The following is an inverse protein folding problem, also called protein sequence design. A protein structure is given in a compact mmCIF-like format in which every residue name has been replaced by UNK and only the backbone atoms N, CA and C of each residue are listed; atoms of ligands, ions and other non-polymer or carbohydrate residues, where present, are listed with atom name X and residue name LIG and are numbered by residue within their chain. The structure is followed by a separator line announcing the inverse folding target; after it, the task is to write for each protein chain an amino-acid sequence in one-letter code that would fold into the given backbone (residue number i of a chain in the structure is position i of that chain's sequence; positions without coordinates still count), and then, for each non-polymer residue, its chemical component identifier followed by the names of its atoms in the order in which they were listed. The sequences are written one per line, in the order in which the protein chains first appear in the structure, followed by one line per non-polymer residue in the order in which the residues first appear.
data_IF_523229724766
#
_entry.id   IF_523229724766
#
_cell.length_a   1.000
_cell.length_b   1.000
_cell.length_c   1.000
_cell.angle_alpha   90.00
_cell.angle_beta   90.00
_cell.angle_gamma   90.00
#
_symmetry.space_group_name_H-M   'P 1'
#
loop_
_entity.id
_entity.type
_entity.pdbx_description
1 polymer ?
#
# COMPACT_ATOMS: atom_id res chain seq x y z
N UNK A 1 -40.72 -66.94 8.89
CA UNK A 1 -41.20 -66.18 9.31
C UNK A 1 -40.28 -64.83 9.96
N UNK A 2 -40.07 -64.06 9.39
CA UNK A 2 -39.50 -62.72 10.01
C UNK A 2 -37.74 -62.49 11.36
N UNK A 3 -37.15 -61.96 11.18
CA UNK A 3 -37.26 -60.54 11.28
C UNK A 3 -35.08 -60.29 10.97
N UNK A 4 -35.16 -59.39 9.65
CA UNK A 4 -33.80 -58.82 9.54
C UNK A 4 -33.38 -57.65 10.68
N UNK A 5 -32.03 -57.96 11.01
CA UNK A 5 -31.27 -56.75 11.70
C UNK A 5 -31.06 -55.90 11.18
N UNK A 6 -31.69 -54.55 11.46
CA UNK A 6 -31.23 -53.43 10.85
C UNK A 6 -30.09 -52.62 11.78
N UNK A 7 -28.77 -52.49 11.25
CA UNK A 7 -27.74 -51.53 12.34
C UNK A 7 -28.56 -50.05 11.55
N UNK A 8 -28.00 -49.18 12.65
CA UNK A 8 -28.13 -47.77 12.81
C UNK A 8 -26.81 -47.52 11.96
N UNK A 9 -27.12 -46.69 11.10
CA UNK A 9 -26.36 -45.85 9.96
C UNK A 9 -26.06 -44.71 10.77
N UNK A 10 -25.50 -44.34 11.19
CA UNK A 10 -25.50 -42.85 11.98
C UNK A 10 -25.09 -41.86 10.82
N UNK A 11 -26.22 -41.13 10.63
CA UNK A 11 -26.57 -39.99 9.94
C UNK A 11 -25.79 -39.01 10.64
N UNK A 12 -24.27 -38.76 10.46
CA UNK A 12 -23.96 -37.63 11.03
C UNK A 12 -24.25 -36.57 10.01
N UNK A 13 -24.71 -35.13 10.99
CA UNK A 13 -25.70 -34.41 10.23
C UNK A 13 -24.87 -33.66 9.52
N UNK A 14 -24.39 -32.94 7.96
CA UNK A 14 -23.78 -32.34 7.42
C UNK A 14 -23.54 -30.82 8.36
N UNK A 15 -24.25 -30.17 8.65
CA UNK A 15 -24.55 -28.87 9.81
C UNK A 15 -23.27 -28.65 11.09
N UNK A 16 -23.13 -30.11 11.12
CA UNK A 16 -21.94 -30.57 12.05
C UNK A 16 -20.55 -30.37 11.81
N UNK A 17 -20.00 -30.76 10.28
CA UNK A 17 -18.90 -30.58 9.75
C UNK A 17 -18.43 -29.37 9.83
N UNK A 18 -19.72 -28.67 8.61
CA UNK A 18 -19.61 -26.95 8.77
C UNK A 18 -19.17 -25.83 9.81
N UNK A 19 -19.91 -26.42 10.87
CA UNK A 19 -19.53 -25.78 12.25
C UNK A 19 -18.31 -25.93 12.81
N UNK A 20 -17.51 -27.09 12.62
CA UNK A 20 -16.48 -27.79 13.27
C UNK A 20 -14.56 -27.21 11.82
N UNK A 21 -15.36 -27.20 11.04
CA UNK A 21 -14.33 -26.50 10.16
C UNK A 21 -14.13 -24.81 10.13
N UNK A 22 -15.38 -23.68 10.56
CA UNK A 22 -15.19 -22.76 11.00
C UNK A 22 -14.53 -22.38 12.45
N UNK A 23 -14.95 -23.09 13.62
CA UNK A 23 -14.40 -23.25 14.78
C UNK A 23 -12.79 -23.75 14.78
N UNK A 24 -12.66 -24.49 13.72
CA UNK A 24 -10.97 -25.01 13.59
C UNK A 24 -10.15 -23.94 13.36
N UNK A 25 -10.61 -23.04 11.86
CA UNK A 25 -9.88 -22.11 11.80
C UNK A 25 -9.48 -20.63 12.61
N UNK A 26 -10.75 -20.79 13.78
CA UNK A 26 -10.37 -19.84 14.96
C UNK A 26 -9.31 -19.88 15.66
N UNK A 27 -9.03 -21.42 15.90
CA UNK A 27 -8.16 -21.91 17.06
C UNK A 27 -6.64 -21.94 16.89
N UNK A 28 -6.57 -21.91 15.73
CA UNK A 28 -5.01 -21.79 14.98
C UNK A 28 -3.96 -21.12 14.96
N UNK A 29 -4.50 -20.42 15.50
CA UNK A 29 -3.44 -19.11 16.02
C UNK A 29 -2.68 -18.37 14.64
N UNK A 30 -3.76 -18.59 13.64
CA UNK A 30 -3.45 -18.28 12.41
C UNK A 30 -4.00 -17.03 11.87
N UNK A 31 -3.13 -16.03 10.59
CA UNK A 31 -3.71 -15.00 10.63
C UNK A 31 -4.88 -15.12 9.82
N UNK A 32 -5.22 -13.86 8.81
CA UNK A 32 -6.26 -13.62 8.27
C UNK A 32 -6.56 -14.81 7.03
N UNK A 33 -7.49 -16.02 7.29
CA UNK A 33 -7.80 -17.01 6.01
C UNK A 33 -8.73 -16.57 5.04
N UNK A 34 -8.64 -15.74 4.13
CA UNK A 34 -9.84 -15.18 2.83
C UNK A 34 -10.20 -16.39 2.24
N UNK A 35 -10.01 -17.53 1.99
CA UNK A 35 -10.09 -18.29 0.95
C UNK A 35 -9.18 -17.93 -0.43
N UNK A 36 -9.89 -18.66 -1.84
CA UNK A 36 -9.58 -17.96 -2.99
C UNK A 36 -10.34 -16.97 -3.34
N UNK A 37 -11.28 -16.81 -2.47
CA UNK A 37 -12.38 -15.40 -2.75
C UNK A 37 -11.56 -13.79 -2.16
N UNK A 38 -11.19 -14.32 -1.77
CA UNK A 38 -10.64 -12.72 -1.07
C UNK A 38 -10.08 -11.67 -2.00
N UNK A 39 -10.29 -10.60 -1.63
CA UNK A 39 -9.41 -8.85 -1.73
C UNK A 39 -9.27 -8.57 -3.29
N UNK A 40 -9.70 -7.73 -4.08
CA UNK A 40 -9.23 -7.20 -5.14
C UNK A 40 -10.56 -6.17 -5.81
N UNK A 41 -11.65 -6.78 -6.08
CA UNK A 41 -12.87 -5.94 -6.22
C UNK A 41 -14.09 -6.73 -5.01
N UNK A 42 -14.68 -5.73 -4.38
CA UNK A 42 -16.20 -6.38 -4.01
C UNK A 42 -16.91 -6.87 -5.24
N UNK A 43 -17.71 -7.84 -5.02
CA UNK A 43 -19.01 -7.95 -5.97
C UNK A 43 -20.24 -8.04 -5.40
N UNK A 44 -20.36 -7.74 -4.11
CA UNK A 44 -21.60 -7.59 -3.26
C UNK A 44 -20.99 -6.86 -2.02
N UNK A 45 -21.77 -5.59 -1.87
CA UNK A 45 -22.03 -4.96 -0.62
C UNK A 45 -22.48 -5.15 0.44
N UNK A 46 -21.89 -5.32 1.44
CA UNK A 46 -22.64 -4.99 2.72
C UNK A 46 -22.87 -3.37 3.01
N UNK A 47 -24.04 -3.05 2.22
CA UNK A 47 -24.21 -1.44 2.18
C UNK A 47 -24.90 -0.97 3.55
N UNK A 48 -24.51 -0.46 4.39
CA UNK A 48 -24.57 0.40 5.27
C UNK A 48 -23.80 0.95 6.54
N UNK A 49 -22.88 2.11 5.73
CA UNK A 49 -21.98 2.89 6.16
C UNK A 49 -22.85 3.70 7.55
N UNK A 50 -22.40 3.62 8.69
CA UNK A 50 -23.30 4.80 9.80
C UNK A 50 -22.79 5.93 8.82
N UNK A 51 -24.27 6.54 9.58
CA UNK A 51 -24.60 8.13 8.89
C UNK A 51 -23.40 9.34 10.13
N UNK A 52 -23.16 8.72 11.49
CA UNK A 52 -22.21 9.05 12.23
C UNK A 52 -20.84 9.55 11.56
N UNK A 53 -21.18 8.92 10.17
CA UNK A 53 -19.35 9.50 9.27
C UNK A 53 -19.57 10.87 9.32
N UNK A 54 -18.52 11.63 9.74
CA UNK A 54 -18.34 13.45 9.66
C UNK A 54 -17.86 13.49 7.88
N UNK A 55 -19.65 13.73 7.30
CA UNK A 55 -20.00 14.30 6.02
C UNK A 55 -18.75 15.47 6.10
N UNK A 56 -17.67 15.61 5.88
CA UNK A 56 -16.78 16.69 4.98
C UNK A 56 -17.20 16.57 3.51
N UNK A 57 -17.72 17.98 2.63
CA UNK A 57 -17.74 17.91 1.76
C UNK A 57 -17.21 18.88 1.26
N UNK A 58 -15.63 18.83 0.35
CA UNK A 58 -15.41 19.62 -0.22
C UNK A 58 -14.16 19.37 -1.54
N UNK A 59 -13.91 20.10 -1.99
CA UNK A 59 -12.49 19.58 -3.55
C UNK A 59 -11.47 19.87 -2.64
N UNK A 60 -11.03 18.51 -2.39
CA UNK A 60 -9.66 18.33 -1.91
C UNK A 60 -8.53 18.55 -2.91
N UNK A 61 -9.16 18.80 -4.20
CA UNK A 61 -7.64 19.24 -4.73
C UNK A 61 -7.29 20.90 -5.07
N UNK A 62 -6.30 21.24 -4.77
CA UNK A 62 -5.91 23.09 -4.46
C UNK A 62 -5.91 23.59 -5.86
N UNK A 63 -6.60 23.90 -6.43
CA UNK A 63 -6.68 24.41 -7.33
C UNK A 63 -8.28 24.75 -8.05
N UNK A 64 -8.80 26.03 -7.93
CA UNK A 64 -9.63 26.28 -8.70
C UNK A 64 -9.43 27.19 -10.08
N UNK A 65 -8.55 27.29 -10.48
CA UNK A 65 -8.53 28.18 -11.54
C UNK A 65 -8.01 26.73 -12.67
N UNK A 66 -7.53 25.80 -12.69
CA UNK A 66 -7.41 24.55 -13.30
C UNK A 66 -8.88 23.57 -12.81
N UNK A 67 -9.16 23.33 -14.31
CA UNK A 67 -10.22 22.18 -14.26
C UNK A 67 -9.78 20.60 -14.43
N UNK A 68 -9.49 20.50 -13.50
CA UNK A 68 -8.53 19.05 -13.13
C UNK A 68 -9.49 18.38 -13.05
N UNK A 69 -9.22 17.36 -13.62
CA UNK A 69 -10.00 15.92 -13.74
C UNK A 69 -10.61 15.74 -11.96
N UNK A 70 -9.56 16.19 -11.50
CA UNK A 70 -9.88 15.86 -9.98
C UNK A 70 -10.58 16.37 -8.70
N UNK A 71 -11.22 17.08 -9.48
CA UNK A 71 -12.74 17.86 -9.11
C UNK A 71 -13.73 17.04 -8.58
N UNK A 72 -13.98 15.90 -8.89
CA UNK A 72 -14.93 14.98 -8.32
C UNK A 72 -14.49 14.11 -7.48
N UNK A 73 -13.40 14.05 -6.77
CA UNK A 73 -12.88 13.22 -5.85
C UNK A 73 -13.58 14.07 -4.79
N UNK A 74 -14.12 13.03 -3.90
CA UNK A 74 -14.65 13.22 -2.20
C UNK A 74 -14.25 12.15 -1.74
N UNK A 75 -13.38 12.77 -0.41
CA UNK A 75 -12.94 12.32 0.69
C UNK A 75 -13.44 12.29 1.81
N UNK A 76 -13.95 11.58 2.41
CA UNK A 76 -14.61 11.42 3.71
C UNK A 76 -13.62 10.41 5.02
N UNK A 77 -13.39 10.58 5.86
CA UNK A 77 -12.71 10.11 7.03
C UNK A 77 -14.27 8.82 7.47
N UNK A 78 -13.76 7.25 7.36
CA UNK A 78 -14.64 6.31 7.74
C UNK A 78 -14.35 5.82 9.01
N UNK A 79 -12.97 6.27 9.72
CA UNK A 79 -11.97 5.95 11.18
C UNK A 79 -11.14 6.45 11.50
N UNK A 80 -11.07 6.82 12.67
CA UNK A 80 -9.58 7.34 12.98
C UNK A 80 -9.55 6.12 14.14
N UNK A 81 -8.74 4.85 13.55
CA UNK A 81 -8.23 3.73 13.87
C UNK A 81 -7.30 4.20 15.37
N UNK A 82 -6.99 5.91 16.09
CA UNK A 82 -6.08 5.96 16.71
C UNK A 82 -6.97 5.63 18.35
N UNK A 83 -7.98 5.83 18.39
CA UNK A 83 -9.11 5.43 19.56
C UNK A 83 -9.12 4.16 20.02
N UNK A 84 -9.72 3.54 18.82
CA UNK A 84 -9.49 2.00 18.61
C UNK A 84 -8.54 1.27 19.25
N UNK A 85 -6.91 1.76 18.65
CA UNK A 85 -6.00 1.35 18.99
C UNK A 85 -5.30 1.39 20.51
N UNK A 86 -5.60 2.89 21.10
CA UNK A 86 -5.69 3.22 22.24
C UNK A 86 -6.32 2.17 23.59
N UNK A 87 -7.65 1.61 23.11
CA UNK A 87 -8.72 1.07 23.73
C UNK A 87 -8.08 -0.53 23.53
N UNK A 88 -7.33 -0.48 22.58
CA UNK A 88 -6.84 -2.32 22.39
C UNK A 88 -5.80 -2.53 23.04
N UNK A 89 -4.35 -1.44 23.12
CA UNK A 89 -3.34 -1.51 23.60
C UNK A 89 -3.58 -1.92 25.21
N UNK A 90 -4.58 -1.12 25.60
CA UNK A 90 -4.84 -1.21 26.98
C UNK A 90 -5.09 -1.96 27.77
N UNK A 91 -5.78 -2.70 27.27
CA UNK A 91 -5.86 -4.34 27.53
C UNK A 91 -5.00 -5.04 27.48
N UNK A 92 -4.37 -4.72 26.57
CA UNK A 92 -2.88 -5.99 26.09
C UNK A 92 -1.75 -6.57 27.45
N UNK A 93 -1.46 -7.54 27.84
CA UNK A 93 -0.20 -7.63 28.56
C UNK A 93 0.87 -7.25 27.68
N UNK A 94 1.11 -6.49 26.97
CA UNK A 94 2.08 -5.88 26.37
C UNK A 94 2.44 -4.77 27.42
N UNK A 95 4.55 -4.87 27.79
CA UNK A 95 4.84 -3.87 28.51
C UNK A 95 3.75 -2.94 28.97
N UNK A 96 3.69 -2.47 29.95
CA UNK A 96 3.01 -1.00 30.50
C UNK A 96 4.04 0.03 30.20
N UNK A 97 4.70 -0.21 30.20
CA UNK A 97 6.52 0.33 30.01
C UNK A 97 6.73 1.06 29.17
N UNK A 98 5.99 0.27 27.98
CA UNK A 98 6.36 0.80 26.38
C UNK A 98 5.19 1.46 25.91
N UNK A 99 5.13 2.50 25.28
CA UNK A 99 4.24 3.23 24.51
C UNK A 99 4.25 2.33 23.13
N UNK A 100 3.24 2.39 22.46
CA UNK A 100 3.29 2.28 20.99
C UNK A 100 2.43 2.80 20.07
N UNK A 101 3.32 3.52 19.41
CA UNK A 101 2.20 3.98 18.14
C UNK A 101 1.89 3.41 16.94
N UNK A 102 0.64 3.55 16.63
CA UNK A 102 0.23 2.79 15.77
C UNK A 102 0.25 3.59 14.38
N UNK A 103 0.33 2.78 13.04
CA UNK A 103 0.94 3.14 11.94
C UNK A 103 0.62 2.63 10.70
N UNK A 104 0.58 3.17 9.91
CA UNK A 104 0.30 2.58 8.37
C UNK A 104 -0.66 1.60 8.11
N UNK A 105 -1.98 1.91 8.36
CA UNK A 105 -3.06 1.20 8.30
C UNK A 105 -3.12 0.28 6.84
N UNK A 106 -3.31 -0.98 6.91
CA UNK A 106 -3.52 -1.51 5.97
C UNK A 106 -4.81 -2.28 5.72
N UNK A 107 -6.39 -1.69 5.30
CA UNK A 107 -7.43 -2.26 5.25
C UNK A 107 -7.51 -3.28 3.67
N UNK A 108 -8.26 -4.25 4.68
CA UNK A 108 -8.80 -5.69 3.58
C UNK A 108 -10.37 -5.76 3.58
N UNK A 109 -11.02 -6.71 3.13
CA UNK A 109 -11.89 -7.37 3.35
C UNK A 109 -11.83 -8.76 3.44
N UNK A 110 -12.66 -9.67 4.05
CA UNK A 110 -12.38 -11.09 3.82
C UNK A 110 -13.52 -11.27 4.91
N UNK A 111 -14.10 -13.05 4.69
CA UNK A 111 -15.18 -13.65 5.49
C UNK A 111 -16.05 -12.76 5.97
N UNK A 112 -16.75 -11.66 5.38
CA UNK A 112 -17.53 -10.94 5.32
C UNK A 112 -17.30 -9.55 6.51
N UNK A 113 -15.90 -9.20 6.68
CA UNK A 113 -15.57 -8.61 7.41
C UNK A 113 -14.40 -7.79 6.81
N UNK A 114 -14.12 -6.52 7.57
CA UNK A 114 -13.16 -5.63 7.29
C UNK A 114 -12.05 -5.70 8.25
N UNK A 115 -11.17 -6.28 8.00
CA UNK A 115 -9.91 -6.26 8.62
C UNK A 115 -8.68 -4.99 8.50
N UNK A 116 -8.27 -4.55 9.24
CA UNK A 116 -7.34 -3.36 9.34
C UNK A 116 -5.61 -4.10 9.97
N UNK A 117 -4.87 -3.57 9.24
CA UNK A 117 -3.38 -4.15 9.89
C UNK A 117 -2.73 -2.50 10.54
N UNK A 118 -2.22 -2.65 11.65
CA UNK A 118 -1.35 -1.88 12.10
C UNK A 118 0.09 -1.96 12.21
N UNK A 119 1.29 -1.54 11.76
CA UNK A 119 2.65 -1.27 12.36
C UNK A 119 1.84 -0.66 13.83
N UNK A 120 2.59 -1.51 14.96
CA UNK A 120 2.62 -0.82 16.29
C UNK A 120 4.45 -0.54 16.50
N UNK A 121 4.87 0.00 16.53
CA UNK A 121 6.28 0.93 16.95
C UNK A 121 6.69 1.11 18.77
N UNK A 122 7.27 0.29 18.91
CA UNK A 122 7.75 1.31 20.48
C UNK A 122 8.53 2.28 20.52
N UNK A 123 8.04 3.08 21.30
CA UNK A 123 8.98 4.51 21.09
C UNK A 123 10.16 4.43 22.00
N UNK A 124 10.81 3.24 23.05
CA UNK A 124 11.63 3.37 24.39
C UNK A 124 12.66 2.82 23.69
N UNK A 125 12.77 2.32 22.50
CA UNK A 125 13.58 0.97 22.15
C UNK A 125 14.01 1.44 20.81
N UNK A 126 14.75 2.41 20.88
CA UNK A 126 15.30 3.61 19.55
C UNK A 126 16.64 2.59 18.88
N UNK A 127 17.17 2.30 20.06
CA UNK A 127 18.38 1.21 19.80
C UNK A 127 17.75 0.17 18.92
N UNK A 128 16.75 -0.26 18.99
CA UNK A 128 15.98 -2.21 18.35
C UNK A 128 15.29 -1.25 17.47
N UNK A 129 15.28 -0.33 16.14
CA UNK A 129 14.50 0.05 15.32
C UNK A 129 13.40 -1.01 14.26
N UNK A 130 13.60 -2.60 15.28
CA UNK A 130 13.16 -3.84 14.51
C UNK A 130 12.21 -4.66 15.37
N UNK A 131 11.34 -3.53 16.47
CA UNK A 131 10.13 -4.42 17.04
C UNK A 131 9.02 -3.73 16.33
N UNK A 132 8.58 -4.11 14.94
CA UNK A 132 7.55 -3.48 14.65
C UNK A 132 6.44 -4.89 14.69
N UNK A 133 5.33 -4.46 15.83
CA UNK A 133 4.30 -5.30 15.74
C UNK A 133 3.21 -5.52 14.86
N UNK A 134 2.97 -6.27 14.28
CA UNK A 134 1.49 -6.30 13.24
C UNK A 134 0.18 -6.26 14.27
N UNK A 135 -0.68 -5.67 14.22
CA UNK A 135 -2.27 -5.79 15.43
C UNK A 135 -2.83 -5.38 13.80
N UNK A 136 -3.77 -6.83 13.96
CA UNK A 136 -4.71 -7.57 13.28
C UNK A 136 -6.27 -6.85 14.00
N UNK A 137 -7.62 -6.27 13.30
CA UNK A 137 -8.34 -5.93 14.26
C UNK A 137 -9.53 -6.03 12.88
N UNK A 138 -10.48 -6.80 13.64
CA UNK A 138 -12.07 -7.12 12.19
C UNK A 138 -12.90 -6.37 13.13
N UNK A 139 -13.96 -5.25 12.06
CA UNK A 139 -14.95 -4.67 12.02
C UNK A 139 -16.05 -4.88 11.11
N UNK A 140 -17.27 -5.56 11.79
CA UNK A 140 -18.26 -5.27 10.51
C UNK A 140 -18.26 -3.72 9.56
N UNK A 141 -19.76 -4.24 8.46
CA UNK A 141 -19.47 -3.16 7.43
C UNK A 141 -19.75 -2.04 7.92
N UNK A 142 -20.23 -2.03 8.95
CA UNK A 142 -20.54 -0.29 9.67
C UNK A 142 -18.84 0.59 10.49
N UNK A 143 -18.17 -0.58 10.20
CA UNK A 143 -16.55 -0.06 10.74
C UNK A 143 -16.64 0.18 12.27
N UNK A 144 -17.65 -1.29 12.99
CA UNK A 144 -17.51 -1.15 14.33
C UNK A 144 -16.85 -2.03 14.64
N UNK A 145 -15.67 -2.47 15.55
CA UNK A 145 -15.19 -3.48 16.34
C UNK A 145 -15.97 -4.71 16.57
N UNK A 146 -15.62 -5.58 16.12
CA UNK A 146 -16.33 -6.78 16.36
C UNK A 146 -15.24 -7.58 16.76
N UNK A 147 -14.57 -7.70 17.12
CA UNK A 147 -13.43 -8.73 18.10
C UNK A 147 -12.28 -7.83 18.33
N UNK A 148 -11.26 -8.98 19.61
CA UNK A 148 -10.49 -8.08 20.27
C UNK A 148 -9.70 -8.05 19.34
N UNK A 149 -8.77 -7.42 19.41
CA UNK A 149 -7.48 -6.70 18.74
C UNK A 149 -6.31 -7.93 18.95
N UNK A 150 -5.62 -8.48 17.91
CA UNK A 150 -4.79 -9.30 18.03
C UNK A 150 -3.27 -8.88 17.73
N UNK A 151 -2.76 -8.81 18.34
CA UNK A 151 -0.66 -8.93 17.93
C UNK A 151 -0.40 -10.81 17.78
N UNK A 152 -0.34 -9.92 15.67
CA UNK A 152 0.68 -10.93 15.05
C UNK A 152 1.99 -10.65 15.49
N UNK A 153 2.25 -11.38 16.91
CA UNK A 153 3.65 -11.95 16.79
C UNK A 153 4.55 -12.69 15.82
N UNK A 154 4.84 -12.23 14.82
CA UNK A 154 5.54 -12.68 13.56
C UNK A 154 7.34 -12.47 14.16
N UNK A 155 7.41 -13.51 14.85
CA UNK A 155 8.95 -14.25 14.58
C UNK A 155 9.26 -14.38 13.46
N UNK A 156 9.88 -14.27 12.94
CA UNK A 156 10.68 -15.03 11.43
C UNK A 156 12.20 -14.77 11.62
N UNK A 157 12.90 -15.72 10.76
CA UNK A 157 14.20 -15.68 11.47
C UNK A 157 14.77 -15.56 9.61
N UNK A 158 16.10 -14.70 9.38
CA UNK A 158 16.72 -14.65 8.41
C UNK A 158 18.35 -15.18 8.56
N UNK A 159 18.88 -15.72 7.88
CA UNK A 159 19.90 -16.57 8.68
C UNK A 159 20.06 -17.07 9.74
N UNK A 160 19.12 -17.57 10.47
CA UNK A 160 19.50 -18.28 11.68
C UNK A 160 19.08 -16.92 13.14
N UNK A 161 18.59 -15.70 12.25
CA UNK A 161 18.43 -14.55 12.75
C UNK A 161 17.13 -14.40 13.19
N UNK A 162 16.79 -13.80 14.30
CA UNK A 162 15.28 -13.22 14.64
C UNK A 162 14.96 -11.78 13.97
N UNK A 163 14.14 -11.78 13.38
CA UNK A 163 13.34 -10.53 13.51
C UNK A 163 12.04 -10.40 13.80
N UNK A 164 10.96 -9.01 14.05
CA UNK A 164 10.39 -9.40 14.09
C UNK A 164 9.54 -8.06 13.58
N UNK A 165 8.51 -8.65 12.63
CA UNK A 165 7.36 -8.28 11.87
C UNK A 165 8.15 -7.33 10.44
N UNK A 166 6.99 -6.59 10.02
CA UNK A 166 7.49 -5.68 8.75
C UNK A 166 6.94 -4.29 9.10
N UNK A 167 7.87 -3.50 8.62
CA UNK A 167 7.43 -1.84 8.12
C UNK A 167 6.43 -1.87 6.90
N UNK A 168 5.77 -0.74 6.84
CA UNK A 168 5.05 -0.44 6.37
C UNK A 168 4.44 -1.56 5.60
N UNK A 169 3.52 -2.05 6.17
CA UNK A 169 2.87 -3.29 5.27
C UNK A 169 2.08 -2.78 4.77
N UNK A 170 1.60 -3.72 3.60
CA UNK A 170 0.52 -3.67 2.92
C UNK A 170 0.14 -5.31 2.69
N UNK A 171 -0.99 -5.50 2.16
CA UNK A 171 -2.11 -6.43 1.89
C UNK A 171 -2.38 -6.60 0.55
N UNK A 172 -1.93 -7.82 -0.28
CA UNK A 172 -2.51 -8.35 -1.59
C UNK A 172 -3.13 -9.54 -1.42
N UNK A 173 -3.57 -10.05 -2.75
CA UNK A 173 -3.85 -11.48 -2.79
C UNK A 173 -2.70 -11.85 -3.88
N UNK A 174 -2.56 -12.96 -3.66
CA UNK A 174 -1.68 -13.59 -4.76
C UNK A 174 -1.55 -14.49 -4.84
N UNK A 175 -2.17 -15.47 -5.89
CA UNK A 175 -2.72 -16.61 -6.32
C UNK A 175 -3.56 -17.10 -5.23
N UNK A 176 -4.73 -16.45 -5.08
CA UNK A 176 -5.92 -16.87 -4.39
C UNK A 176 -5.93 -16.51 -3.11
N UNK A 177 -3.84 -16.18 -2.60
CA UNK A 177 -3.98 -15.88 -1.46
C UNK A 177 -4.06 -14.28 -0.49
N UNK A 178 -4.04 -14.04 0.52
CA UNK A 178 -3.84 -12.92 1.11
C UNK A 178 -2.48 -13.14 1.91
N UNK A 179 -1.47 -12.62 1.44
CA UNK A 179 -0.13 -12.11 1.60
C UNK A 179 0.03 -10.85 1.88
N UNK A 180 0.56 -10.19 2.84
CA UNK A 180 1.50 -9.02 3.51
C UNK A 180 3.31 -8.92 3.03
N UNK A 181 2.62 -7.60 2.59
CA UNK A 181 4.26 -6.92 1.56
C UNK A 181 4.67 -5.57 3.37
N UNK A 182 6.03 -5.99 3.08
CA UNK A 182 6.93 -4.54 3.73
C UNK A 182 7.88 -5.13 3.64
N UNK A 183 8.76 -3.88 4.59
CA UNK A 183 9.76 -3.55 4.75
C UNK A 183 10.43 -4.52 5.90
N UNK A 184 11.33 -5.82 5.49
CA UNK A 184 12.31 -6.48 6.38
C UNK A 184 13.25 -5.70 7.40
N UNK A 185 13.91 -5.66 8.23
CA UNK A 185 14.92 -4.79 9.25
C UNK A 185 15.89 -6.09 9.53
N UNK A 186 16.64 -6.51 8.40
CA UNK A 186 17.49 -7.67 8.96
C UNK A 186 18.87 -7.35 9.93
N UNK A 187 19.15 -8.39 10.55
CA UNK A 187 20.63 -7.70 11.29
C UNK A 187 21.73 -8.41 10.75
N UNK A 188 22.64 -6.94 11.06
CA UNK A 188 23.82 -7.69 9.52
C UNK A 188 25.21 -7.55 10.95
N UNK A 189 26.04 -8.17 10.86
CA UNK A 189 27.39 -8.44 11.67
C UNK A 189 27.79 -6.85 12.10
N UNK A 190 27.89 -5.94 11.64
CA UNK A 190 28.25 -4.51 11.97
C UNK A 190 26.83 -3.19 12.79
N UNK A 191 25.96 -4.22 13.08
CA UNK A 191 24.84 -3.42 13.26
C UNK A 191 23.89 -2.53 12.65
N UNK A 192 24.52 -2.63 10.97
CA UNK A 192 23.54 -1.60 10.61
C UNK A 192 22.40 -2.52 9.50
N UNK A 193 21.63 -2.40 10.13
CA UNK A 193 20.15 -2.96 9.73
C UNK A 193 20.35 -2.90 7.81
N UNK A 194 20.04 -4.33 7.54
CA UNK A 194 19.44 -4.17 6.28
C UNK A 194 17.83 -4.11 6.04
N UNK A 195 17.31 -3.29 5.35
CA UNK A 195 16.06 -2.89 4.89
C UNK A 195 15.72 -4.01 3.17
N UNK A 196 14.82 -4.76 3.67
CA UNK A 196 14.69 -5.51 2.38
C UNK A 196 13.33 -5.94 2.08
N UNK A 197 13.13 -5.68 0.96
CA UNK A 197 11.25 -5.77 0.70
C UNK A 197 11.43 -7.64 0.97
N UNK A 198 9.98 -7.99 2.02
CA UNK A 198 10.13 -8.87 2.30
C UNK A 198 7.89 -9.33 2.21
N UNK A 199 7.63 -10.89 1.89
CA UNK A 199 6.30 -11.43 1.81
C UNK A 199 6.13 -11.96 3.26
N UNK A 200 5.15 -11.89 3.52
CA UNK A 200 4.61 -13.14 4.63
C UNK A 200 3.47 -13.69 4.09
N UNK A 201 3.06 -15.50 3.44
CA UNK A 201 2.07 -15.56 4.14
C UNK A 201 1.49 -15.65 4.84
N UNK A 202 0.53 -15.20 5.12
CA UNK A 202 -0.58 -15.07 6.18
C UNK A 202 -1.05 -16.31 6.65
N UNK A 203 -1.51 -17.66 5.80
CA UNK A 203 -2.03 -18.68 6.28
C UNK A 203 -0.35 -19.56 7.34
N UNK A 204 0.12 -19.78 6.21
CA UNK A 204 1.40 -20.66 6.79
C UNK A 204 2.45 -20.13 7.33
N UNK A 205 2.33 -18.32 7.93
CA UNK A 205 3.69 -17.51 8.25
C UNK A 205 4.80 -17.29 8.09
N UNK A 206 4.88 -18.48 6.19
CA UNK A 206 6.07 -18.28 5.91
C UNK A 206 6.88 -17.21 5.19
N UNK A 207 8.30 -16.78 5.79
CA UNK A 207 8.83 -15.51 4.78
C UNK A 207 9.07 -15.78 4.09
N UNK A 208 9.04 -14.65 2.46
CA UNK A 208 10.30 -14.83 1.65
C UNK A 208 10.36 -13.37 1.87
N UNK A 209 12.03 -13.35 1.85
CA UNK A 209 12.78 -11.85 1.91
C UNK A 209 13.36 -11.96 0.20
N UNK A 210 13.10 -10.72 -0.66
CA UNK A 210 13.22 -10.83 -1.57
C UNK A 210 14.64 -10.10 -2.57
N UNK A 211 15.11 -10.97 -3.24
CA UNK A 211 16.36 -10.96 -3.81
C UNK A 211 16.30 -10.63 -5.02
N UNK A 212 16.80 -9.89 -5.92
CA UNK A 212 17.19 -9.24 -7.30
C UNK A 212 18.45 -10.11 -7.56
N UNK A 213 18.24 -11.38 -9.03
CA UNK A 213 19.38 -11.74 -9.67
C UNK A 213 20.11 -10.94 -10.21
N UNK A 214 21.64 -11.14 -10.39
CA UNK A 214 22.76 -10.41 -10.83
C UNK A 214 22.83 -8.76 -10.68
N UNK A 215 22.41 -8.41 -9.55
CA UNK A 215 22.09 -6.94 -9.06
C UNK A 215 22.32 -7.25 -7.25
N UNK A 216 22.97 -5.48 -7.36
CA UNK A 216 23.44 -5.17 -5.66
C UNK A 216 21.85 -4.47 -5.33
N UNK A 217 21.09 -5.06 -4.82
CA UNK A 217 20.32 -4.18 -3.89
C UNK A 217 21.08 -3.01 -3.00
N UNK A 218 20.07 -2.00 -2.41
CA UNK A 218 20.56 -0.89 -1.65
C UNK A 218 20.67 -1.62 -0.48
N UNK A 219 21.31 -0.95 0.75
CA UNK A 219 21.19 -1.21 2.18
C UNK A 219 19.84 -0.79 3.23
N UNK A 220 18.92 -0.18 1.78
CA UNK A 220 17.41 0.49 2.41
C UNK A 220 16.55 0.16 1.50
N UNK A 221 16.06 -1.18 1.01
CA UNK A 221 14.84 -1.24 0.50
C UNK A 221 13.26 -0.81 0.69
N UNK A 222 13.11 0.30 0.64
CA UNK A 222 11.88 1.30 0.69
C UNK A 222 11.26 2.12 -0.71
N UNK A 223 10.26 2.21 -0.26
CA UNK A 223 9.09 3.14 -1.31
C UNK A 223 8.82 2.06 -2.63
N UNK A 224 8.61 1.04 -2.66
CA UNK A 224 8.37 0.10 -3.76
C UNK A 224 6.24 -0.15 -3.65
N UNK A 225 6.07 -1.00 -4.91
CA UNK A 225 4.59 -0.87 -4.81
C UNK A 225 4.46 -2.37 -5.85
N UNK A 226 4.15 -3.30 -5.13
CA UNK A 226 3.60 -4.64 -5.77
C UNK A 226 2.42 -4.30 -6.23
N UNK A 227 2.22 -5.68 -7.54
CA UNK A 227 1.22 -6.02 -8.47
C UNK A 227 0.95 -6.66 -9.26
N UNK A 228 0.10 -7.37 -9.41
CA UNK A 228 -0.30 -8.67 -10.11
C UNK A 228 -0.44 -8.36 -11.49
N UNK A 229 0.85 -9.32 -12.64
CA UNK A 229 0.50 -8.75 -13.80
C UNK A 229 0.82 -10.48 -14.49
N UNK A 230 -0.07 -10.27 -15.31
CA UNK A 230 -0.55 -12.11 -15.90
C UNK A 230 -0.18 -13.23 -15.16
N UNK A 231 -1.03 -12.78 -14.07
CA UNK A 231 -1.01 -13.83 -12.45
C UNK A 231 0.84 -13.94 -12.21
N UNK A 232 1.66 -13.61 -13.01
CA UNK A 232 2.49 -13.21 -11.55
C UNK A 232 3.01 -12.27 -10.97
N UNK A 233 3.51 -12.34 -9.51
CA UNK A 233 4.07 -11.20 -9.22
C UNK A 233 4.90 -10.07 -9.97
N UNK A 234 4.85 -8.97 -9.71
CA UNK A 234 5.18 -8.15 -10.44
C UNK A 234 5.93 -6.68 -9.21
N UNK A 235 7.17 -6.21 -8.71
CA UNK A 235 7.05 -5.36 -7.90
C UNK A 235 7.81 -3.88 -8.83
N UNK A 236 7.06 -2.39 -9.12
CA UNK A 236 7.67 -1.32 -9.43
C UNK A 236 8.71 -0.67 -8.12
N UNK A 237 9.73 -0.95 -8.51
CA UNK A 237 10.92 -0.78 -7.92
C UNK A 237 11.28 0.75 -8.09
N UNK A 238 10.84 1.52 -8.38
CA UNK A 238 11.13 2.93 -8.81
C UNK A 238 9.73 3.49 -9.79
N UNK A 239 9.52 4.56 -9.84
CA UNK A 239 8.61 5.53 -10.50
C UNK A 239 9.32 5.82 -11.64
N UNK A 240 10.80 7.17 -11.07
CA UNK A 240 11.39 7.83 -11.54
C UNK A 240 12.59 7.65 -11.18
N UNK A 241 13.78 6.99 -12.08
CA UNK A 241 13.24 6.18 -13.24
C UNK A 241 12.52 4.85 -13.16
N UNK A 242 11.71 4.48 -14.08
CA UNK A 242 10.55 3.26 -14.16
C UNK A 242 11.48 2.23 -13.88
N UNK A 243 11.52 1.48 -13.27
CA UNK A 243 12.23 0.02 -12.76
C UNK A 243 10.78 -1.43 -12.13
N UNK A 244 11.04 -2.29 -13.01
CA UNK A 244 9.85 -3.08 -12.66
C UNK A 244 10.74 -4.31 -12.47
N UNK A 245 10.22 -4.85 -11.35
CA UNK A 245 11.29 -6.43 -11.30
C UNK A 245 9.57 -7.45 -11.45
N UNK A 246 9.97 -8.55 -12.12
CA UNK A 246 9.24 -10.01 -11.74
C UNK A 246 9.99 -10.80 -10.21
N UNK A 247 9.11 -11.27 -9.59
CA UNK A 247 9.29 -11.96 -8.43
C UNK A 247 8.78 -13.37 -8.57
N UNK A 248 9.09 -13.90 -7.90
CA UNK A 248 8.70 -15.34 -7.75
C UNK A 248 8.49 -15.28 -6.24
N UNK A 249 7.45 -16.26 -5.86
CA UNK A 249 6.82 -16.15 -4.30
C UNK A 249 7.82 -16.87 -3.40
N UNK A 250 8.84 -17.45 -3.91
CA UNK A 250 10.03 -17.41 -2.95
C UNK A 250 11.37 -16.62 -2.58
N UNK A 251 10.82 -14.87 -2.95
CA UNK A 251 11.55 -13.98 -2.98
C UNK A 251 12.60 -13.86 -4.39
N UNK A 252 12.76 -14.72 -5.15
CA UNK A 252 13.59 -14.41 -5.89
C UNK A 252 12.88 -13.69 -7.01
N UNK A 253 13.80 -12.56 -7.80
CA UNK A 253 13.28 -11.41 -8.82
C UNK A 253 14.80 -11.60 -9.79
N UNK A 254 13.73 -11.17 -11.04
CA UNK A 254 14.34 -10.65 -12.35
C UNK A 254 14.13 -9.02 -12.15
N UNK A 255 15.38 -8.22 -13.21
CA UNK A 255 14.93 -6.88 -13.53
C UNK A 255 14.11 -6.71 -14.97
N UNK A 256 12.93 -6.82 -15.51
CA UNK A 256 11.91 -7.20 -16.84
C UNK A 256 11.77 -5.54 -17.14
N UNK A 257 12.61 -4.44 -16.59
CA UNK A 257 12.09 -3.46 -17.10
C UNK A 257 13.14 -2.45 -16.67
N UNK A 258 13.68 -1.51 -17.36
CA UNK A 258 14.45 -0.48 -16.80
C UNK A 258 14.62 0.91 -17.77
N UNK A 259 13.70 2.02 -17.60
CA UNK A 259 13.54 2.75 -18.39
C UNK A 259 14.74 3.49 -19.00
N UNK A 260 15.92 3.98 -18.43
CA UNK A 260 17.18 4.65 -19.24
C UNK A 260 18.16 3.27 -19.24
N UNK A 261 18.10 2.27 -18.78
CA UNK A 261 19.28 1.40 -18.91
C UNK A 261 19.18 0.08 -20.36
N UNK A 262 17.80 -0.24 -19.88
CA UNK A 262 17.51 -1.32 -20.43
C UNK A 262 16.33 -1.84 -21.11
N UNK A 263 15.90 -2.15 -22.47
CA UNK A 263 14.34 -2.27 -22.86
C UNK A 263 14.46 -4.33 -23.21
N UNK A 264 15.55 -4.78 -22.64
CA UNK A 264 16.09 -6.18 -23.01
C UNK A 264 16.72 -6.49 -21.84
N UNK A 265 16.38 -7.97 -20.91
CA UNK A 265 17.14 -8.23 -20.48
C UNK A 265 18.26 -9.37 -20.81
N UNK A 266 19.38 -9.39 -19.97
CA UNK A 266 19.47 -9.21 -18.11
C UNK A 266 20.26 -7.99 -18.04
N UNK A 267 19.64 -7.42 -17.18
CA UNK A 267 19.96 -5.54 -16.33
C UNK A 267 21.28 -5.62 -15.76
N UNK A 268 22.10 -5.95 -15.82
CA UNK A 268 23.20 -6.19 -14.71
C UNK A 268 23.66 -4.44 -14.24
N UNK A 269 23.56 -4.23 -13.39
CA UNK A 269 23.98 -3.05 -12.21
C UNK A 269 22.83 -1.82 -12.50
N UNK A 270 21.20 -2.19 -13.11
CA UNK A 270 20.27 -1.56 -13.55
C UNK A 270 19.11 -0.80 -11.63
N UNK A 271 20.14 -1.57 -10.57
CA UNK A 271 19.79 -0.98 -9.68
C UNK A 271 21.04 -0.48 -8.44
N UNK A 272 22.00 -0.06 -9.58
CA UNK A 272 23.03 1.04 -8.49
C UNK A 272 22.39 1.82 -8.17
N UNK A 273 22.82 2.88 -7.39
CA UNK A 273 22.80 3.71 -6.96
C UNK A 273 22.90 5.22 -7.90
N UNK A 274 24.07 4.77 -8.83
CA UNK A 274 24.05 5.90 -9.94
C UNK A 274 23.34 5.71 -10.44
N UNK A 275 22.29 4.19 -11.35
CA UNK A 275 21.36 4.17 -12.31
C UNK A 275 20.08 4.82 -11.60
N UNK A 276 19.51 5.03 -10.55
CA UNK A 276 18.35 5.42 -10.03
C UNK A 276 18.39 6.62 -9.24
N UNK A 277 19.76 7.40 -9.28
CA UNK A 277 20.08 8.92 -8.86
C UNK A 277 19.15 9.54 -10.09
N UNK A 278 17.70 10.61 -9.93
CA UNK A 278 17.46 11.16 -10.92
C UNK A 278 18.06 12.19 -10.86
N UNK A 279 18.35 12.81 -12.28
CA UNK A 279 19.00 14.12 -12.81
C UNK A 279 18.62 15.22 -12.24
N UNK A 280 17.22 15.18 -11.46
CA UNK A 280 16.70 16.62 -11.17
C UNK A 280 16.26 16.82 -9.75
N UNK A 281 17.34 16.38 -8.92
CA UNK A 281 17.57 16.50 -7.18
C UNK A 281 16.63 16.74 -6.59
N UNK A 282 15.02 16.62 -6.96
CA UNK A 282 13.70 16.90 -6.35
C UNK A 282 12.90 16.27 -6.29
N UNK A 283 11.98 16.34 -5.62
CA UNK A 283 10.89 15.16 -4.94
C UNK A 283 10.48 13.99 -5.99
N UNK A 284 10.77 13.05 -5.41
CA UNK A 284 10.51 11.58 -6.11
C UNK A 284 9.59 10.92 -6.17
N UNK A 285 8.44 10.89 -7.00
CA UNK A 285 7.41 9.81 -6.65
C UNK A 285 8.15 8.19 -6.69
N UNK A 286 7.88 7.84 -5.46
CA UNK A 286 8.18 6.58 -4.89
C UNK A 286 7.21 5.77 -3.72
N UNK A 287 7.25 4.51 -3.82
CA UNK A 287 6.14 3.13 -3.70
C UNK A 287 5.10 4.07 -3.60
N UNK A 288 4.01 2.87 -2.69
CA UNK A 288 2.64 3.14 -2.41
C UNK A 288 2.01 2.18 -1.81
N UNK A 289 0.93 1.86 -1.93
CA UNK A 289 -0.17 0.61 -2.23
C UNK A 289 0.37 -0.11 -3.18
N UNK A 290 -0.68 -1.49 -2.74
CA UNK A 290 -0.51 -2.40 -4.43
C UNK A 290 -1.09 -1.76 -5.77
N UNK A 291 -0.86 -1.72 -6.92
CA UNK A 291 -1.92 -1.70 -7.54
C UNK A 291 -2.97 -2.66 -8.22
N UNK A 292 -3.92 -2.12 -8.63
CA UNK A 292 -4.92 -3.14 -9.22
C UNK A 292 -5.33 -2.82 -10.27
N UNK A 293 -5.67 -3.25 -10.90
CA UNK A 293 -5.90 -3.84 -12.83
C UNK A 293 -7.00 -3.28 -12.61
N UNK A 294 -7.15 -2.11 -13.81
CA UNK A 294 -8.03 -1.81 -14.56
C UNK A 294 -8.58 -1.63 -16.01
N UNK A 295 -9.53 -3.08 -16.26
CA UNK A 295 -9.86 -2.85 -17.63
C UNK A 295 -8.09 -4.62 -18.19
N UNK A 296 -8.66 -5.12 -19.32
CA UNK A 296 -8.19 -5.93 -19.04
C UNK A 296 -6.73 -5.07 -20.28
N UNK A 297 -6.55 -4.23 -20.55
CA UNK A 297 -5.44 -3.17 -21.80
C UNK A 297 -4.19 -3.35 -20.77
N UNK A 298 -3.97 -3.76 -19.74
CA UNK A 298 -2.37 -3.57 -18.72
C UNK A 298 -2.92 -1.99 -18.17
N UNK A 299 -3.65 -1.44 -17.86
CA UNK A 299 -3.65 -0.37 -16.83
C UNK A 299 -4.18 -1.00 -15.64
N UNK A 300 -3.16 -0.49 -15.02
CA UNK A 300 -3.15 -0.52 -13.04
C UNK A 300 -3.17 0.91 -12.55
N UNK A 301 -3.56 0.90 -11.12
CA UNK A 301 -3.85 2.00 -10.69
C UNK A 301 -3.94 1.89 -9.12
N UNK A 302 -3.25 2.76 -8.62
CA UNK A 302 -3.34 2.96 -7.00
C UNK A 302 -2.32 4.48 -6.44
N UNK A 303 -2.37 4.53 -5.25
CA UNK A 303 -1.74 5.48 -4.52
C UNK A 303 -0.13 5.27 -4.22
N UNK A 304 0.11 6.23 -4.20
CA UNK A 304 1.85 6.43 -3.95
C UNK A 304 1.76 7.84 -3.38
N UNK A 305 3.11 7.86 -2.92
CA UNK A 305 3.63 9.02 -2.24
C UNK A 305 4.91 9.66 -2.99
N UNK A 306 5.00 10.98 -2.54
CA UNK A 306 5.95 11.95 -2.63
C UNK A 306 7.10 12.22 -1.74
N UNK A 307 8.28 12.52 -2.01
CA UNK A 307 9.34 12.97 -0.66
C UNK A 307 9.57 14.82 -1.53
N UNK A 308 8.70 16.01 -1.00
CA UNK A 308 9.37 17.03 -1.14
C UNK A 308 10.19 17.25 0.08
N UNK A 309 11.04 18.36 -0.26
CA UNK A 309 12.06 18.32 0.45
C UNK A 309 12.54 20.47 0.10
N UNK A 310 11.59 20.60 1.43
CA UNK A 310 11.78 22.08 1.52
C UNK A 310 13.20 22.60 2.09
N UNK A 311 13.70 22.87 1.18
CA UNK A 311 14.71 24.25 1.86
C UNK A 311 14.77 25.35 2.21
N UNK A 312 14.43 25.31 3.71
CA UNK A 312 13.88 26.59 4.17
C UNK A 312 15.30 27.74 4.10
N UNK A 313 15.45 28.55 3.47
CA UNK A 313 16.55 29.81 3.33
C UNK A 313 16.30 30.43 4.53
N UNK A 314 17.15 30.03 5.79
CA UNK A 314 16.43 31.31 6.96
C UNK A 314 17.68 32.84 6.34
N UNK A 315 16.74 33.31 6.16
CA UNK A 315 17.12 34.97 5.99
C UNK A 315 18.37 35.16 7.00
N UNK A 316 19.08 34.84 7.62
CA UNK A 316 20.08 35.55 8.13
C UNK A 316 21.13 34.53 8.38
N UNK A 317 22.03 34.05 7.59
CA UNK A 317 23.58 34.35 7.41
C UNK A 317 24.39 33.05 7.85
N UNK A 318 23.62 32.61 8.83
CA UNK A 318 25.20 31.02 9.67
C UNK A 318 23.83 30.64 10.16
N UNK A 319 23.83 29.38 10.07
CA UNK A 319 23.63 28.03 10.23
C UNK A 319 22.64 26.83 9.47
N UNK A 320 22.80 25.58 9.68
CA UNK A 320 22.37 24.38 8.38
C UNK A 320 21.43 24.37 8.10
N UNK A 321 20.92 24.49 6.75
CA UNK A 321 19.69 24.00 6.44
C UNK A 321 19.27 22.65 6.57
N UNK A 322 18.30 22.85 7.55
CA UNK A 322 17.31 21.32 7.48
C UNK A 322 16.28 21.47 6.78
N UNK A 323 16.78 20.84 5.70
CA UNK A 323 15.99 20.18 4.67
C UNK A 323 14.70 19.29 5.27
N UNK A 324 13.46 20.02 5.56
CA UNK A 324 12.46 19.07 6.22
C UNK A 324 11.70 18.53 5.27
N UNK A 325 11.26 17.16 4.63
CA UNK A 325 11.08 16.08 4.43
C UNK A 325 9.57 16.20 4.57
N UNK A 326 8.57 16.63 3.91
CA UNK A 326 7.02 15.92 3.51
C UNK A 326 6.59 15.16 3.18
N UNK A 327 5.93 14.54 3.45
CA UNK A 327 5.33 13.04 2.26
C UNK A 327 3.85 13.71 1.56
N UNK A 328 3.26 13.88 0.44
CA UNK A 328 2.22 14.08 -0.39
C UNK A 328 1.84 12.65 -0.64
N UNK A 329 1.00 12.08 -0.16
CA UNK A 329 -0.26 10.86 -1.43
C UNK A 329 -0.87 11.91 -2.64
N UNK A 330 -0.77 11.07 -3.54
CA UNK A 330 -0.77 11.37 -4.95
C UNK A 330 -1.93 9.31 -5.64
N UNK A 331 -2.59 10.12 -6.83
CA UNK A 331 -3.17 8.77 -7.28
C UNK A 331 -2.37 8.59 -8.38
N UNK A 332 -2.06 7.09 -8.90
CA UNK A 332 -1.38 6.94 -10.22
C UNK A 332 -2.32 6.04 -10.94
N UNK A 333 -1.76 5.91 -12.22
CA UNK A 333 -2.12 5.14 -12.94
C UNK A 333 -1.19 4.70 -13.68
N UNK A 334 -0.41 3.31 -13.87
CA UNK A 334 0.28 3.03 -14.14
C UNK A 334 -0.08 2.17 -16.26
N UNK A 335 0.73 2.39 -17.23
CA UNK A 335 0.81 1.33 -18.03
C UNK A 335 1.68 0.30 -18.40
N UNK A 336 1.51 -1.09 -17.88
CA UNK A 336 2.19 -1.83 -18.13
C UNK A 336 2.53 -2.62 -19.33
N UNK A 337 2.00 -1.90 -20.34
CA UNK A 337 2.21 -2.77 -21.43
C UNK A 337 3.26 -1.50 -22.54
N UNK A 338 3.17 -0.39 -22.39
CA UNK A 338 3.39 0.43 -22.41
C UNK A 338 5.25 1.30 -21.75
N UNK A 339 4.90 0.56 -20.46
CA UNK A 339 6.11 0.24 -19.35
C UNK A 339 6.14 2.03 -19.05
N UNK A 340 5.04 2.86 -19.00
CA UNK A 340 5.29 4.11 -18.31
C UNK A 340 3.70 4.65 -17.45
N UNK A 341 4.36 5.71 -16.46
CA UNK A 341 3.00 5.98 -15.52
C UNK A 341 2.51 7.22 -16.30
N UNK A 342 1.13 7.22 -16.88
CA UNK A 342 0.12 7.87 -17.58
C UNK A 342 -0.41 8.97 -16.99
N UNK A 343 -0.22 8.89 -15.69
CA UNK A 343 -1.05 9.44 -14.98
C UNK A 343 -0.90 9.82 -13.60
N UNK A 344 -0.43 11.27 -12.82
CA UNK A 344 -0.22 11.37 -11.88
C UNK A 344 -0.31 12.65 -11.26
N UNK A 345 -1.16 12.48 -10.32
CA UNK A 345 -2.30 13.55 -9.65
C UNK A 345 -1.82 14.13 -8.87
N UNK A 346 -2.14 15.67 -8.43
CA UNK A 346 -1.68 16.44 -7.76
C UNK A 346 -1.77 16.04 -6.51
N UNK A 347 -1.21 16.42 -5.30
CA UNK A 347 -0.90 16.19 -4.06
C UNK A 347 -2.99 15.80 -3.72
N UNK A 348 -3.42 14.91 -2.74
CA UNK A 348 -4.25 14.89 -2.12
C UNK A 348 -4.92 15.84 -1.13
N UNK A 349 -5.44 16.53 -0.74
CA UNK A 349 -5.53 17.40 0.04
C UNK A 349 -6.22 16.46 1.52
N UNK A 350 -5.60 15.42 2.21
CA UNK A 350 -5.76 14.98 3.62
C UNK A 350 -5.85 16.07 4.14
N UNK A 351 -5.31 17.14 4.85
CA UNK A 351 -5.06 18.17 6.08
C UNK A 351 -6.90 18.87 5.86
N UNK A 352 -7.51 19.22 4.95
CA UNK A 352 -8.48 19.87 4.99
C UNK A 352 -9.59 19.02 5.59
N UNK A 353 -9.68 17.74 5.45
CA UNK A 353 -10.72 17.06 6.45
C UNK A 353 -10.14 17.18 7.89
N UNK A 354 -8.87 16.83 8.03
CA UNK A 354 -8.08 16.24 9.43
C UNK A 354 -8.14 17.32 10.70
N UNK A 355 -8.22 18.47 9.73
CA UNK A 355 -8.09 19.97 10.94
C UNK A 355 -8.96 20.11 12.32
N UNK A 356 -9.77 19.27 12.22
CA UNK A 356 -11.15 19.16 13.40
C UNK A 356 -10.70 17.76 14.38
N UNK A 357 -9.97 16.77 13.57
CA UNK A 357 -9.36 15.55 14.41
C UNK A 357 -7.72 15.44 15.01
N UNK A 358 -7.09 15.92 13.99
CA UNK A 358 -5.75 15.98 14.68
C UNK A 358 -5.01 17.40 15.00
N UNK A 359 -4.29 17.46 16.36
CA UNK A 359 -4.26 18.62 16.94
C UNK A 359 -2.91 19.09 15.86
N UNK A 360 -3.28 20.24 15.55
CA UNK A 360 -2.27 21.27 14.89
C UNK A 360 -1.88 20.65 13.95
N UNK A 361 -2.42 20.91 12.99
CA UNK A 361 -2.10 20.49 11.61
C UNK A 361 -0.93 20.79 10.32
N UNK A 362 0.29 20.73 10.65
CA UNK A 362 1.21 21.34 10.11
C UNK A 362 1.65 21.17 8.45
N UNK A 363 2.11 22.43 7.76
CA UNK A 363 2.28 22.07 6.77
C UNK A 363 3.22 21.07 5.83
N UNK A 364 4.23 20.78 7.16
CA UNK A 364 5.07 19.72 6.15
C UNK A 364 4.45 18.09 6.92
N UNK A 365 3.29 18.15 7.32
CA UNK A 365 2.74 16.59 7.57
C UNK A 365 3.34 15.39 6.29
N UNK A 366 3.31 14.11 7.29
CA UNK A 366 3.73 13.15 6.38
C UNK A 366 2.56 12.50 6.22
N UNK A 367 2.09 12.06 4.85
CA UNK A 367 1.13 11.35 4.10
C UNK A 367 1.43 10.08 3.36
N UNK A 368 1.10 9.08 4.39
CA UNK A 368 1.50 7.35 3.85
C UNK A 368 0.42 6.70 3.24
N UNK A 369 0.26 6.80 2.05
CA UNK A 369 -0.88 5.87 2.05
C UNK A 369 -0.43 4.67 1.91
N UNK A 370 -1.06 3.19 2.70
CA UNK A 370 -0.25 2.22 2.63
C UNK A 370 -1.12 0.75 1.78
N UNK A 371 -2.51 0.92 1.65
CA UNK A 371 -3.19 -0.01 1.10
C UNK A 371 -4.88 0.70 1.03
N UNK A 372 -4.94 0.07 -0.16
CA UNK A 372 -6.76 0.34 -0.43
C UNK A 372 -7.89 -1.15 -1.03
N UNK A 373 -9.09 -0.53 -1.01
CA UNK A 373 -9.76 -1.36 -1.81
C UNK A 373 -11.07 -0.71 -2.20
N UNK A 374 -11.20 -1.33 -3.27
CA UNK A 374 -12.44 -0.80 -4.23
C UNK A 374 -13.58 -0.89 -4.17
N UNK A 375 -14.50 -0.44 -3.73
CA UNK A 375 -15.47 -0.68 -3.10
C UNK A 375 -16.59 -0.75 -4.70
N UNK A 376 -17.82 -1.83 -4.74
CA UNK A 376 -18.94 -2.12 -5.77
C UNK A 376 -19.53 -0.72 -6.03
N UNK A 377 -19.22 0.37 -5.44
CA UNK A 377 -20.31 1.25 -5.70
C UNK A 377 -19.31 3.03 -6.76
N UNK A 378 -17.90 1.78 -7.02
CA UNK A 378 -16.77 2.70 -7.52
C UNK A 378 -15.88 3.75 -6.65
N UNK A 379 -16.01 3.68 -5.36
CA UNK A 379 -15.56 4.29 -4.20
C UNK A 379 -14.35 3.88 -3.98
N UNK A 380 -13.31 4.01 -2.98
CA UNK A 380 -12.39 3.18 -2.59
C UNK A 380 -12.13 3.68 -1.13
N UNK A 381 -12.07 2.44 -0.11
CA UNK A 381 -11.42 3.12 0.75
C UNK A 381 -9.89 2.68 0.98
N UNK A 382 -9.05 3.79 1.71
CA UNK A 382 -7.85 4.15 1.64
C UNK A 382 -7.01 4.52 2.97
N UNK A 383 -6.38 3.25 3.45
CA UNK A 383 -5.54 3.21 4.71
C UNK A 383 -4.37 3.97 4.52
N UNK A 384 -4.66 5.33 5.30
CA UNK A 384 -3.49 6.48 5.13
C UNK A 384 -2.94 6.61 6.76
N UNK A 385 -1.03 7.09 6.87
CA UNK A 385 -0.71 7.32 7.63
C UNK A 385 -0.61 8.78 7.74
N UNK A 386 -1.21 9.73 8.75
CA UNK A 386 -0.64 11.08 8.73
C UNK A 386 0.40 11.51 9.91
N UNK A 387 1.15 12.09 9.51
CA UNK A 387 2.00 12.37 10.49
C UNK A 387 2.83 11.40 11.59
N UNK A 388 3.17 10.04 10.70
CA UNK A 388 3.99 9.05 11.36
C UNK A 388 2.99 8.51 12.21
N UNK A 389 1.85 9.23 12.78
CA UNK A 389 1.70 9.61 14.61
C UNK A 389 -0.25 8.67 14.40
N UNK A 390 -1.19 9.29 13.16
CA UNK A 390 -2.33 8.74 13.28
C UNK A 390 -3.04 8.13 11.88
N UNK A 391 -3.15 7.12 12.14
CA UNK A 391 -3.19 5.95 11.28
C UNK A 391 -5.39 6.38 10.98
N UNK A 392 -5.33 6.69 9.63
CA UNK A 392 -6.89 6.70 9.05
C UNK A 392 -7.06 5.42 8.41
N UNK A 393 -8.72 5.49 8.42
CA UNK A 393 -9.37 4.86 6.97
C UNK A 393 -10.16 6.01 6.21
N UNK A 394 -10.11 6.61 5.28
CA UNK A 394 -10.60 7.32 4.16
C UNK A 394 -11.09 6.83 2.91
N UNK A 395 -12.57 6.93 2.71
CA UNK A 395 -13.58 6.65 1.98
C UNK A 395 -13.32 7.56 0.91
N UNK A 396 -12.54 7.56 -0.50
CA UNK A 396 -12.69 8.52 -2.00
C UNK A 396 -13.82 8.25 -2.91
N UNK A 397 -14.51 9.17 -3.23
CA UNK A 397 -15.62 8.62 -3.98
C UNK A 397 -15.13 9.53 -5.41
N UNK A 398 -15.77 9.38 -6.65
CA UNK A 398 -15.18 10.18 -7.79
C UNK A 398 -14.17 9.84 -8.85
N UNK A 399 -13.40 8.45 -8.28
CA UNK A 399 -12.19 8.22 -9.14
C UNK A 399 -12.15 7.27 -10.11
N UNK A 400 -13.42 7.08 -10.43
CA UNK A 400 -13.68 6.27 -11.87
C UNK A 400 -13.87 6.80 -12.34
N UNK A 401 -14.33 7.95 -12.38
CA UNK A 401 -14.65 8.77 -13.63
C UNK A 401 -12.91 9.34 -14.27
N UNK A 402 -12.70 9.28 -13.04
CA UNK A 402 -10.95 9.99 -13.98
C UNK A 402 -10.00 8.64 -14.18
N UNK A 403 -10.44 7.67 -13.80
CA UNK A 403 -9.93 6.05 -13.97
C UNK A 403 -10.37 6.06 -15.90
N UNK A 404 -11.46 6.59 -16.00
CA UNK A 404 -12.05 5.75 -17.22
C UNK A 404 -11.54 7.32 -18.16
N UNK A 405 -11.68 8.67 -17.83
CA UNK A 405 -11.29 9.47 -18.62
C UNK A 405 -9.24 9.68 -19.04
N UNK A 406 -8.48 9.31 -18.06
CA UNK A 406 -7.29 9.17 -18.18
C UNK A 406 -6.92 7.77 -19.03
N UNK A 407 -7.32 6.53 -18.60
CA UNK A 407 -7.43 5.58 -19.69
C UNK A 407 -8.03 5.76 -21.35
N UNK A 408 -9.46 6.53 -21.33
CA UNK A 408 -9.51 6.65 -22.36
C UNK A 408 -8.87 7.82 -23.36
N UNK A 409 -8.27 8.51 -22.56
CA UNK A 409 -6.94 9.47 -23.21
C UNK A 409 -5.73 8.54 -23.70
N UNK A 410 -5.04 7.65 -22.68
CA UNK A 410 -3.89 7.11 -23.12
C UNK A 410 -4.13 5.97 -24.21
N UNK A 411 -6.04 5.24 -24.60
CA UNK A 411 -6.00 4.90 -25.73
C UNK A 411 -6.06 5.39 -26.97
N UNK A 412 -6.73 6.35 -26.92
CA UNK A 412 -7.16 7.81 -28.54
C UNK A 412 -5.52 7.96 -28.59
N UNK A 413 -4.70 8.17 -28.19
CA UNK A 413 -3.38 8.33 -28.22
C UNK A 413 -2.67 7.20 -29.39
N UNK A 414 -2.74 5.98 -28.57
CA UNK A 414 -2.36 4.97 -29.05
C UNK A 414 -2.65 4.77 -30.18
N UNK A 415 -4.26 5.21 -30.31
CA UNK A 415 -4.07 4.92 -32.19
C UNK A 415 -3.79 5.72 -33.05
N UNK A 416 -4.14 7.02 -32.25
CA UNK A 416 -3.27 7.96 -33.41
C UNK A 416 -1.43 7.31 -33.80
N UNK A 417 -0.79 7.33 -32.83
CA UNK A 417 0.32 6.53 -33.02
C UNK A 417 0.72 5.64 -33.67
N UNK A 418 -0.13 4.83 -34.01
CA UNK A 418 0.02 3.56 -35.32
C UNK A 418 -0.54 3.63 -36.21
N UNK A 419 -1.54 5.04 -36.81
CA UNK A 419 -1.48 5.65 -37.97
C UNK A 419 -0.64 6.56 -38.55
N UNK A 420 -0.07 7.31 -37.94
CA UNK A 420 1.66 7.89 -38.17
C UNK A 420 2.82 7.64 -38.15
N UNK A 421 3.30 7.08 -39.18
CA UNK A 421 4.81 6.98 -38.97
C UNK A 421 5.68 7.50 -39.64
N UNK A 422 5.69 8.86 -38.50
CA UNK A 422 6.66 10.02 -38.51
C UNK A 422 7.40 10.17 -37.07
N UNK A 423 8.53 10.21 -36.96
CA UNK A 423 9.25 10.97 -35.92
C UNK A 423 8.84 12.44 -35.57
N UNK A 424 8.29 12.67 -34.06
CA UNK A 424 8.81 13.57 -33.87
C UNK A 424 7.73 14.05 -32.13
N UNK A 425 6.89 12.98 -31.85
CA UNK A 425 6.31 13.54 -31.07
C UNK A 425 6.70 13.03 -29.66
N UNK A 426 6.57 14.02 -28.99
CA UNK A 426 6.93 14.15 -27.49
C UNK A 426 6.69 12.58 -27.00
N UNK A 427 7.92 12.08 -25.70
CA UNK A 427 7.27 11.11 -24.90
C UNK A 427 6.52 11.12 -24.03
N UNK A 428 5.69 10.54 -23.23
CA UNK A 428 5.12 10.50 -22.86
C UNK A 428 4.97 10.72 -21.23
N UNK A 429 6.86 10.42 -21.26
CA UNK A 429 7.48 10.62 -20.54
C UNK A 429 7.56 11.96 -20.07
N UNK A 430 7.94 12.64 -21.42
CA UNK A 430 8.11 13.81 -21.51
C UNK A 430 7.53 14.74 -20.72
N UNK A 431 6.34 14.14 -21.36
CA UNK A 431 4.72 14.95 -21.01
C UNK A 431 4.36 15.23 -19.75
N UNK A 432 4.31 13.75 -18.59
CA UNK A 432 4.06 13.39 -17.32
C UNK A 432 5.46 14.13 -16.34
N UNK A 433 6.54 13.96 -16.95
CA UNK A 433 7.81 14.40 -16.45
C UNK A 433 7.73 16.07 -16.42
N UNK A 434 6.88 16.69 -17.74
CA UNK A 434 6.86 18.14 -17.66
C UNK A 434 5.70 18.78 -16.31
N UNK A 435 4.70 17.84 -16.68
CA UNK A 435 3.95 18.12 -16.05
C UNK A 435 4.20 18.29 -14.54
N UNK A 436 5.07 17.11 -13.95
CA UNK A 436 5.42 17.22 -12.75
C UNK A 436 6.19 17.94 -12.61
N UNK A 437 7.25 18.59 -13.44
CA UNK A 437 8.28 19.48 -13.37
C UNK A 437 7.61 20.71 -13.19
N UNK A 438 6.51 21.50 -13.86
CA UNK A 438 6.30 22.26 -13.72
C UNK A 438 5.11 22.46 -12.32
N UNK A 439 4.57 21.50 -11.81
CA UNK A 439 3.76 21.32 -10.40
C UNK A 439 4.92 21.70 -9.67
N UNK A 440 6.09 20.82 -9.55
CA UNK A 440 7.36 21.00 -8.83
C UNK A 440 8.19 22.67 -8.60
N UNK A 441 8.30 22.96 -9.75
CA UNK A 441 8.62 24.41 -9.98
C UNK A 441 7.61 25.60 -9.28
N UNK A 442 6.17 25.22 -9.32
CA UNK A 442 5.24 25.84 -8.57
C UNK A 442 5.66 25.73 -7.10
N UNK A 443 5.94 24.58 -6.32
CA UNK A 443 5.76 24.29 -5.13
C UNK A 443 7.53 25.06 -4.57
N UNK A 444 8.64 25.83 -5.40
CA UNK A 444 9.74 26.47 -4.94
C UNK A 444 9.35 27.64 -4.69
#
# INVERSE_FOLDING_TARGET
MKRKAVHPLLLLCPSFIFAVSTFAIELSGNFIDCGENGVGILEEPAANFPTDVQQLYGNYFDDKETKSLEHTIRLRIVRNLGEDLATATSGMRVDKRRSWSPMLPAVTWCNGRWHVIVRLNDNHNHAWKISSFILTMAYDSAFRPVAEPRVLGHTTFFNDVQYTGLEDARLMVVDGRLKMFGTAYLPTKDHKPLARIAMVDAISSKTAVFEVQDAKLHEREKNWTPFIKNGSLHILYSFYPLVELKCGLDGRCEVVYHEFYCHTPPCKDALDKASLKSLWGGSFLRGGCPLIPWGSDGHYFGFAHTTIFDKERHKFGLRQIKAKASYRAHFIIYNSVARQVVYFSNPINFQRPLKDVVPAVHEDAVEYPSNFVMLPDGSMLLGLQYDNTYPFVFRLDGFVEVLNQVVGMDKSRRMDSTSSDVSGRPNLSDHAQRLFKEYMDRQK
#
